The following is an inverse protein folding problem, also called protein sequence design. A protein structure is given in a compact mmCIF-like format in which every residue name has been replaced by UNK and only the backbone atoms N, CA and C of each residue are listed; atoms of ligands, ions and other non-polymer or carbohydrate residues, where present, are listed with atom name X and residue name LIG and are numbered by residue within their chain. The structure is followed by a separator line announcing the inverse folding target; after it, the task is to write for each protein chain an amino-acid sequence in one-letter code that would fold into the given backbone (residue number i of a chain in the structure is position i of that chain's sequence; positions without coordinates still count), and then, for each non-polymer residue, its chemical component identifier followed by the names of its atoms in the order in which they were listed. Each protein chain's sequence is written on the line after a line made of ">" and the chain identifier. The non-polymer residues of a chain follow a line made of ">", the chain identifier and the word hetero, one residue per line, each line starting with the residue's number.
data_IF_066357793280
#
_entry.id   IF_066357793280
#
_cell.length_a   1.000
_cell.length_b   1.000
_cell.length_c   1.000
_cell.angle_alpha   90.00
_cell.angle_beta   90.00
_cell.angle_gamma   90.00
#
_symmetry.space_group_name_H-M   'P 1'
#
loop_
_entity.id
_entity.type
_entity.pdbx_description
1 polymer ?
#
# COMPACT_ATOMS: atom_id res chain seq x y z
N UNK A 1 44.34 7.70 -29.99
CA UNK A 1 44.70 7.39 -28.19
C UNK A 1 43.94 7.91 -27.15
N UNK A 2 44.52 9.36 -27.10
CA UNK A 2 43.85 10.28 -26.26
C UNK A 2 42.60 10.73 -26.55
N UNK A 3 41.74 10.67 -27.73
CA UNK A 3 40.51 11.15 -27.64
C UNK A 3 39.56 9.83 -27.44
N UNK A 4 40.09 7.97 -27.48
CA UNK A 4 39.20 7.41 -26.87
C UNK A 4 39.23 7.06 -25.33
N UNK A 5 40.33 7.50 -24.80
CA UNK A 5 40.45 7.33 -23.45
C UNK A 5 39.56 8.73 -22.67
N UNK A 6 39.42 9.68 -23.26
CA UNK A 6 38.51 10.96 -23.09
C UNK A 6 37.23 10.21 -23.25
N UNK A 7 36.97 10.30 -24.47
CA UNK A 7 35.06 9.74 -24.68
C UNK A 7 34.40 8.37 -23.79
N UNK A 8 35.63 7.49 -23.25
CA UNK A 8 35.46 6.62 -22.38
C UNK A 8 35.29 6.78 -21.32
N UNK A 9 35.87 7.76 -20.38
CA UNK A 9 36.09 8.37 -18.78
C UNK A 9 34.84 9.25 -18.75
N UNK A 10 33.81 9.81 -20.18
CA UNK A 10 33.08 10.78 -19.83
C UNK A 10 31.56 10.11 -19.71
N UNK A 11 31.93 8.81 -20.77
CA UNK A 11 30.68 7.51 -20.43
C UNK A 11 30.39 7.47 -18.68
N UNK A 12 31.66 6.98 -18.33
CA UNK A 12 31.57 6.05 -17.08
C UNK A 12 30.58 6.88 -15.97
N UNK A 13 31.09 8.22 -16.07
CA UNK A 13 30.26 9.24 -15.41
C UNK A 13 28.75 9.87 -15.51
N UNK A 14 28.12 9.24 -16.64
CA UNK A 14 26.63 9.27 -17.06
C UNK A 14 26.11 7.65 -16.67
N UNK A 15 26.26 6.95 -16.28
CA UNK A 15 25.84 5.64 -15.93
C UNK A 15 25.22 5.28 -14.73
N UNK A 16 25.61 6.01 -13.83
CA UNK A 16 24.49 5.70 -12.26
C UNK A 16 23.34 6.81 -12.15
N UNK A 17 22.67 7.37 -13.07
CA UNK A 17 21.42 8.17 -12.51
C UNK A 17 20.83 7.52 -11.24
N UNK A 18 20.47 6.50 -11.38
CA UNK A 18 19.33 5.84 -10.73
C UNK A 18 19.99 5.67 -9.39
N UNK A 19 20.80 5.39 -9.27
CA UNK A 19 21.53 4.64 -7.90
C UNK A 19 22.07 6.35 -7.42
N UNK A 20 22.33 7.28 -7.87
CA UNK A 20 22.91 8.74 -7.84
C UNK A 20 21.55 9.55 -6.87
N UNK A 21 20.71 9.28 -8.04
CA UNK A 21 19.29 9.80 -7.50
C UNK A 21 18.31 8.68 -6.71
N UNK A 22 18.30 7.93 -6.63
CA UNK A 22 17.25 7.05 -5.68
C UNK A 22 18.24 6.60 -4.47
N UNK A 23 19.10 6.53 -4.10
CA UNK A 23 20.37 6.05 -2.89
C UNK A 23 19.67 4.55 -2.65
N UNK A 24 20.31 4.13 -1.58
CA UNK A 24 19.69 2.97 -0.74
C UNK A 24 18.59 2.96 -0.05
N UNK A 25 18.07 4.15 0.30
CA UNK A 25 17.40 4.55 1.64
C UNK A 25 16.06 5.43 0.64
N UNK A 26 15.33 5.25 1.15
CA UNK A 26 13.73 5.87 0.69
C UNK A 26 13.01 6.52 1.37
N UNK A 27 12.32 7.75 1.40
CA UNK A 27 11.48 8.79 1.93
C UNK A 27 10.16 8.20 1.73
N UNK A 28 9.74 7.67 3.08
CA UNK A 28 8.30 7.30 3.38
C UNK A 28 7.66 8.41 4.16
N UNK A 29 6.27 8.64 4.10
CA UNK A 29 5.67 9.37 4.72
C UNK A 29 4.22 8.80 5.54
N UNK A 30 4.32 9.23 6.57
CA UNK A 30 3.10 8.46 7.66
C UNK A 30 2.19 9.49 8.40
N UNK A 31 1.05 9.34 8.26
CA UNK A 31 0.10 10.41 8.97
C UNK A 31 -1.27 9.96 8.93
N UNK A 32 -1.97 10.13 9.71
CA UNK A 32 -3.16 9.80 10.52
C UNK A 32 -4.37 10.52 10.91
N UNK A 33 -5.33 10.23 11.36
CA UNK A 33 -6.12 11.01 11.87
C UNK A 33 -6.20 11.06 13.02
N UNK A 34 -5.24 10.49 13.65
CA UNK A 34 -4.71 10.63 15.37
C UNK A 34 -3.42 11.15 15.15
N UNK A 35 -3.67 12.29 15.83
CA UNK A 35 -2.28 13.26 15.98
C UNK A 35 -1.39 12.31 16.77
N UNK A 36 0.09 12.51 16.65
CA UNK A 36 1.15 11.70 17.52
C UNK A 36 0.88 10.11 17.69
N UNK A 37 0.44 9.59 16.80
CA UNK A 37 0.58 7.95 16.85
C UNK A 37 1.76 7.40 16.38
N UNK A 38 2.40 6.58 17.57
CA UNK A 38 3.54 6.61 17.47
C UNK A 38 3.85 5.02 16.06
N UNK A 39 4.72 5.38 15.08
CA UNK A 39 4.90 4.00 14.50
C UNK A 39 6.10 3.47 14.39
N UNK A 40 6.25 2.08 14.43
CA UNK A 40 7.10 1.48 14.82
C UNK A 40 7.33 0.76 13.29
N UNK A 41 8.69 0.25 13.00
CA UNK A 41 9.15 -0.34 12.07
C UNK A 41 10.18 -1.42 12.85
N UNK A 42 9.29 -2.89 12.28
CA UNK A 42 10.45 -4.02 13.13
C UNK A 42 10.15 -3.75 14.73
N UNK A 43 9.47 -3.40 15.41
CA UNK A 43 9.57 -3.19 16.77
C UNK A 43 10.08 -2.24 17.47
N UNK A 44 10.89 -1.27 16.59
CA UNK A 44 10.92 -0.05 17.17
C UNK A 44 10.73 1.09 16.29
N UNK A 45 10.73 2.00 17.53
CA UNK A 45 9.72 3.44 17.34
C UNK A 45 10.35 4.34 16.68
N UNK A 46 10.04 4.61 15.70
CA UNK A 46 10.72 5.35 14.58
C UNK A 46 10.26 6.85 14.56
N UNK A 47 8.93 7.50 14.58
CA UNK A 47 8.62 8.10 14.74
C UNK A 47 7.25 9.11 15.36
N UNK A 48 6.72 10.13 15.50
CA UNK A 48 4.74 9.89 15.80
C UNK A 48 4.44 10.81 14.64
N UNK A 49 3.35 10.58 14.12
CA UNK A 49 2.56 11.26 13.25
C UNK A 49 2.28 12.74 12.98
N UNK A 50 2.62 13.94 12.39
CA UNK A 50 2.74 13.16 11.22
C UNK A 50 4.40 13.12 11.06
N UNK A 51 5.35 11.95 10.23
CA UNK A 51 6.59 11.96 10.31
C UNK A 51 6.66 11.58 8.88
N UNK A 52 8.33 11.67 8.45
CA UNK A 52 8.76 10.92 7.25
C UNK A 52 9.64 10.48 7.79
N UNK A 53 10.16 8.77 7.69
CA UNK A 53 10.76 7.78 8.16
C UNK A 53 11.94 7.65 6.63
N UNK A 54 13.12 7.35 6.72
CA UNK A 54 14.18 6.93 5.59
C UNK A 54 14.08 5.60 5.59
N UNK A 55 13.67 4.75 4.88
CA UNK A 55 13.76 3.19 5.40
C UNK A 55 15.11 2.83 3.89
N UNK A 56 15.51 1.66 4.27
CA UNK A 56 16.72 0.98 3.67
C UNK A 56 15.95 0.09 2.49
N UNK A 57 16.38 0.14 1.16
CA UNK A 57 15.53 -1.16 0.10
C UNK A 57 16.09 -2.26 0.55
N UNK A 58 17.05 -2.56 1.19
CA UNK A 58 16.83 -4.01 1.34
C UNK A 58 15.99 -5.10 1.51
N UNK A 59 15.53 -4.75 2.79
CA UNK A 59 14.25 -5.58 2.61
C UNK A 59 12.61 -6.07 1.53
N UNK A 60 12.60 -6.67 1.19
CA UNK A 60 11.34 -7.40 0.47
C UNK A 60 9.99 -6.30 0.78
N UNK A 61 9.77 -6.65 1.64
CA UNK A 61 8.90 -6.19 2.97
C UNK A 61 8.93 -5.75 4.06
N UNK A 62 8.53 -4.66 4.36
CA UNK A 62 8.72 -4.15 6.02
C UNK A 62 7.47 -3.84 6.52
N UNK A 63 7.19 -4.15 8.36
CA UNK A 63 6.32 -4.46 8.59
C UNK A 63 5.90 -3.07 9.41
N UNK A 64 5.27 -2.00 9.10
CA UNK A 64 5.09 -1.14 10.27
C UNK A 64 3.94 -1.17 11.00
N UNK A 65 4.11 -0.86 12.19
CA UNK A 65 2.79 -1.33 13.49
C UNK A 65 2.55 0.75 13.48
N UNK A 66 1.32 1.11 13.77
CA UNK A 66 0.97 1.94 14.44
C UNK A 66 0.41 2.37 15.22
N UNK A 67 0.89 2.81 16.86
CA UNK A 67 -0.13 2.52 18.06
C UNK A 67 -0.32 3.67 18.52
N UNK A 68 -1.00 4.18 19.43
CA UNK A 68 -2.01 5.02 20.50
C UNK A 68 -2.48 4.56 21.17
N UNK A 69 -2.20 5.11 22.38
CA UNK A 69 -3.02 4.67 23.97
C UNK A 69 -4.48 4.32 23.41
N UNK A 70 -5.07 4.14 23.74
CA UNK A 70 -6.95 3.79 23.54
C UNK A 70 -6.74 3.86 22.23
N UNK A 71 -6.29 3.24 21.95
CA UNK A 71 -6.82 2.95 19.99
C UNK A 71 -6.14 1.29 19.62
N UNK A 72 -7.02 1.00 19.07
CA UNK A 72 -6.50 -0.47 18.20
C UNK A 72 -4.86 -0.12 17.35
N UNK A 73 -4.47 -1.30 17.93
CA UNK A 73 -2.86 -1.27 17.16
C UNK A 73 -3.51 -1.51 15.31
N UNK A 74 -2.32 -1.21 14.65
CA UNK A 74 -2.62 -1.36 13.10
C UNK A 74 -1.07 -1.78 12.33
N UNK A 75 -1.34 -2.72 11.56
CA UNK A 75 -0.37 -3.29 11.31
C UNK A 75 -0.10 -3.47 9.67
N UNK A 76 0.63 -2.14 9.25
CA UNK A 76 0.56 -2.27 7.71
C UNK A 76 2.17 -2.84 7.07
N UNK A 77 1.73 -3.82 5.70
CA UNK A 77 2.99 -3.88 5.32
C UNK A 77 3.33 -3.33 4.18
N UNK A 78 4.50 -2.93 4.15
CA UNK A 78 4.89 -2.15 2.65
C UNK A 78 5.70 -2.97 2.06
N UNK A 79 5.70 -3.51 0.64
CA UNK A 79 6.16 -4.29 -0.13
C UNK A 79 7.08 -3.35 -1.06
N UNK A 80 8.15 -4.05 -1.77
CA UNK A 80 8.79 -4.05 -2.86
C UNK A 80 8.46 -4.05 -4.13
N UNK A 81 8.27 -2.99 -4.87
CA UNK A 81 8.06 -2.56 -6.19
C UNK A 81 8.88 -2.46 -6.69
N UNK A 82 9.26 -2.68 -8.80
CA UNK A 82 10.02 -2.06 -9.48
C UNK A 82 9.95 -0.59 -9.57
N UNK A 83 10.88 0.17 -9.12
CA UNK A 83 11.34 1.64 -9.36
C UNK A 83 11.06 2.20 -11.17
N UNK A 84 9.68 2.81 -11.49
CA UNK A 84 10.05 3.35 -12.53
C UNK A 84 11.01 3.91 -13.29
N UNK A 85 11.43 4.37 -12.72
CA UNK A 85 13.23 5.30 -12.94
C UNK A 85 14.13 4.26 -13.34
N UNK A 86 13.78 2.82 -13.53
CA UNK A 86 14.77 1.89 -14.27
C UNK A 86 14.20 1.65 -15.43
N UNK A 87 13.27 2.20 -15.33
CA UNK A 87 12.51 1.53 -16.92
C UNK A 87 13.32 2.84 -17.80
N UNK A 88 13.79 4.04 -17.31
CA UNK A 88 14.13 4.72 -18.25
C UNK A 88 15.87 3.77 -18.84
N UNK A 89 15.92 2.94 -17.62
CA UNK A 89 17.22 2.66 -18.49
C UNK A 89 17.45 1.49 -19.28
N UNK A 90 15.92 0.89 -19.31
CA UNK A 90 15.33 -0.46 -20.12
C UNK A 90 15.51 0.12 -22.04
N UNK A 91 14.97 1.65 -21.91
CA UNK A 91 14.36 2.13 -23.25
C UNK A 91 16.46 2.60 -24.01
N UNK A 92 17.47 2.66 -23.73
CA UNK A 92 18.51 3.17 -23.79
C UNK A 92 19.13 1.59 -24.02
N UNK A 93 19.28 1.27 -25.51
CA UNK A 93 20.26 0.08 -25.62
C UNK A 93 21.31 -0.14 -25.76
N UNK A 94 21.76 1.05 -25.48
CA UNK A 94 23.46 0.77 -25.45
C UNK A 94 24.17 1.05 -23.67
N UNK A 95 23.36 1.63 -22.99
CA UNK A 95 23.59 1.65 -21.59
C UNK A 95 23.09 1.03 -20.42
N UNK A 96 22.03 0.33 -21.52
CA UNK A 96 21.01 -0.42 -20.74
C UNK A 96 21.62 -1.88 -19.50
N UNK A 97 23.15 -2.48 -19.88
CA UNK A 97 23.79 -3.60 -19.41
C UNK A 97 24.21 -3.23 -17.82
N UNK A 98 24.98 -1.62 -18.12
CA UNK A 98 25.82 -1.48 -17.01
C UNK A 98 24.62 -0.62 -15.90
N UNK A 99 23.57 0.21 -16.31
CA UNK A 99 22.66 0.91 -15.69
C UNK A 99 21.63 0.14 -14.91
N UNK A 100 21.50 -1.19 -15.40
CA UNK A 100 20.43 -2.16 -14.78
C UNK A 100 21.54 -3.07 -13.72
N UNK A 101 22.56 -3.05 -14.39
CA UNK A 101 23.63 -3.93 -13.13
C UNK A 101 24.04 -2.87 -11.73
N UNK A 102 23.84 -2.25 -12.35
CA UNK A 102 24.76 -0.79 -11.08
C UNK A 102 22.93 -0.81 -10.35
N UNK A 103 21.89 -0.65 -10.49
CA UNK A 103 20.73 -0.28 -10.04
C UNK A 103 20.32 -1.84 -9.36
N UNK A 104 20.72 -3.00 -9.49
CA UNK A 104 20.32 -4.06 -8.83
C UNK A 104 21.45 -4.19 -7.75
N UNK A 105 22.57 -3.79 -7.86
CA UNK A 105 23.49 -4.29 -7.18
C UNK A 105 23.83 -3.08 -6.09
N UNK A 106 22.33 -1.99 -5.96
CA UNK A 106 22.63 -1.02 -4.83
C UNK A 106 21.58 -0.48 -4.78
N UNK A 107 20.32 -1.16 -4.84
CA UNK A 107 18.81 -1.39 -4.54
C UNK A 107 17.78 -0.30 -5.37
N UNK A 108 18.64 0.32 -6.31
CA UNK A 108 18.16 1.13 -7.17
C UNK A 108 17.08 0.94 -7.78
N UNK A 109 17.18 -0.47 -8.27
CA UNK A 109 15.84 -1.26 -9.28
C UNK A 109 14.94 -1.11 -8.31
N UNK A 110 14.51 -1.21 -6.98
CA UNK A 110 13.52 -1.37 -6.06
C UNK A 110 13.07 -0.31 -5.54
N UNK A 111 11.52 -0.58 -5.25
CA UNK A 111 11.24 1.13 -4.65
C UNK A 111 10.29 0.29 -3.55
N UNK A 112 9.35 0.85 -2.47
CA UNK A 112 8.43 0.99 -1.59
C UNK A 112 7.31 1.43 -2.51
N UNK A 113 6.28 1.21 -2.48
CA UNK A 113 5.01 1.76 -2.97
C UNK A 113 3.57 1.30 -2.72
N UNK A 114 2.66 2.06 -2.03
CA UNK A 114 2.89 3.66 -2.09
C UNK A 114 4.33 4.52 -1.18
N UNK A 115 4.62 5.37 -1.05
CA UNK A 115 5.66 6.33 -0.36
C UNK A 115 5.16 6.63 0.47
N UNK A 116 3.67 6.79 0.56
CA UNK A 116 2.88 7.72 1.71
C UNK A 116 1.76 6.58 2.49
N UNK A 117 1.53 6.74 3.22
CA UNK A 117 0.45 6.11 4.10
C UNK A 117 -0.26 7.00 4.79
N UNK A 118 -1.62 6.70 4.87
CA UNK A 118 -2.67 7.47 5.91
C UNK A 118 -3.25 6.34 6.82
N UNK A 119 -3.04 6.47 7.64
CA UNK A 119 -3.75 5.50 9.13
C UNK A 119 -4.53 5.74 9.75
N UNK A 120 -5.51 5.06 9.65
CA UNK A 120 -6.68 5.47 10.45
C UNK A 120 -6.67 4.59 11.65
N UNK A 121 -6.86 5.22 12.81
CA UNK A 121 -6.79 4.45 14.09
C UNK A 121 -8.06 4.83 14.35
N UNK A 122 -8.51 2.99 14.84
CA UNK A 122 -9.82 3.23 15.39
C UNK A 122 -9.92 3.08 16.86
N UNK A 123 -10.85 3.59 17.61
CA UNK A 123 -10.70 3.31 19.02
C UNK A 123 -10.72 2.16 19.97
N UNK A 124 -10.34 1.72 20.63
CA UNK A 124 -10.66 0.20 21.41
C UNK A 124 -11.50 0.62 21.90
N UNK A 125 -12.31 -0.56 21.41
CA UNK A 125 -14.10 -0.82 22.07
C UNK A 125 -13.65 -1.34 23.68
N UNK A 126 -14.72 -0.17 24.82
CA UNK A 126 -14.26 -0.64 26.07
C UNK A 126 -15.30 -1.52 26.21
N UNK A 127 -16.71 -1.06 25.99
CA UNK A 127 -18.07 -2.08 26.56
C UNK A 127 -18.34 -2.93 26.13
N UNK A 128 -18.56 -4.25 26.50
CA UNK A 128 -18.83 -5.39 26.09
C UNK A 128 -20.06 -5.41 24.70
N UNK A 129 -20.96 -4.10 24.54
CA UNK A 129 -21.74 -3.78 23.78
C UNK A 129 -20.86 -3.38 22.67
N UNK A 130 -20.02 -2.89 22.66
CA UNK A 130 -19.54 -2.07 21.42
C UNK A 130 -18.27 -3.29 21.22
N UNK A 131 -17.53 -4.34 21.89
CA UNK A 131 -16.97 -5.46 21.07
C UNK A 131 -17.89 -6.49 20.28
N UNK A 132 -18.62 -6.14 20.29
CA UNK A 132 -19.77 -7.13 19.93
C UNK A 132 -20.32 -6.20 18.65
N UNK A 133 -20.30 -4.65 18.75
CA UNK A 133 -20.55 -4.11 17.34
C UNK A 133 -19.92 -4.27 17.00
N UNK A 134 -18.10 -4.41 17.38
CA UNK A 134 -16.71 -4.22 16.05
C UNK A 134 -17.17 -5.91 15.86
N UNK A 135 -17.46 -6.76 16.34
CA UNK A 135 -17.54 -7.88 16.17
C UNK A 135 -18.06 -8.31 14.85
N UNK A 136 -19.36 -7.74 14.85
CA UNK A 136 -20.21 -8.18 13.80
C UNK A 136 -19.62 -6.64 12.97
N UNK A 137 -19.30 -5.88 12.79
CA UNK A 137 -19.10 -5.00 11.28
C UNK A 137 -17.28 -5.49 11.03
N UNK A 138 -16.73 -5.93 11.79
CA UNK A 138 -15.65 -7.08 11.42
C UNK A 138 -16.25 -7.86 10.53
N UNK A 139 -16.78 -8.66 10.93
CA UNK A 139 -17.58 -10.34 10.07
C UNK A 139 -18.17 -9.48 8.51
N UNK A 140 -19.09 -8.46 8.92
CA UNK A 140 -19.69 -8.03 7.36
C UNK A 140 -18.13 -7.46 6.66
N UNK A 141 -16.83 -7.16 6.93
CA UNK A 141 -16.37 -6.65 6.36
C UNK A 141 -15.03 -7.77 5.80
N UNK A 142 -15.08 -8.94 6.58
CA UNK A 142 -14.49 -10.12 5.85
C UNK A 142 -15.67 -10.64 4.74
N UNK A 143 -16.65 -10.80 5.11
CA UNK A 143 -17.44 -11.44 4.28
C UNK A 143 -17.28 -10.61 2.85
N UNK A 144 -17.25 -9.51 2.53
CA UNK A 144 -17.11 -8.54 1.71
C UNK A 144 -16.03 -8.67 0.94
N UNK A 145 -14.64 -8.73 1.54
CA UNK A 145 -13.68 -8.68 1.10
C UNK A 145 -12.85 -10.75 0.39
N UNK A 146 -13.59 -11.11 1.46
CA UNK A 146 -13.75 -12.33 0.37
C UNK A 146 -14.71 -12.85 -0.90
N UNK A 147 -15.81 -12.14 -1.08
CA UNK A 147 -16.41 -12.55 -2.20
C UNK A 147 -16.88 -11.08 -2.79
N UNK A 148 -15.63 -10.39 -2.95
CA UNK A 148 -15.66 -9.03 -3.89
C UNK A 148 -16.01 -9.31 -5.51
N UNK A 149 -15.48 -10.33 -5.29
CA UNK A 149 -15.52 -10.46 -7.01
C UNK A 149 -17.30 -11.60 -7.73
N UNK A 150 -17.66 -11.62 -6.44
CA UNK A 150 -18.98 -12.63 -6.80
C UNK A 150 -19.93 -11.23 -7.11
N UNK A 151 -19.92 -10.08 -5.48
CA UNK A 151 -20.50 -9.26 -5.25
C UNK A 151 -20.82 -8.27 -6.97
N UNK A 152 -19.30 -8.58 -7.22
CA UNK A 152 -19.06 -7.55 -8.66
C UNK A 152 -20.47 -8.37 -9.92
N UNK A 153 -19.63 -9.71 -9.67
CA UNK A 153 -20.68 -10.48 -10.89
C UNK A 153 -22.37 -10.30 -10.95
N UNK A 154 -22.41 -10.28 -9.22
CA UNK A 154 -24.03 -10.00 -9.16
C UNK A 154 -24.38 -8.71 -9.92
N UNK A 155 -23.94 -8.37 -9.51
CA UNK A 155 -24.09 -6.56 -9.90
C UNK A 155 -24.79 -6.12 -11.57
N UNK A 156 -23.26 -6.71 -12.05
CA UNK A 156 -23.58 -7.29 -13.59
C UNK A 156 -24.45 -7.95 -14.26
N UNK A 157 -24.71 -9.03 -13.63
CA UNK A 157 -25.30 -10.43 -13.86
C UNK A 157 -26.69 -10.02 -14.57
N UNK A 158 -27.38 -10.27 -15.23
CA UNK A 158 -28.69 -10.41 -15.94
C UNK A 158 -29.36 -11.40 -15.26
N UNK A 159 -29.31 -12.32 -14.34
CA UNK A 159 -29.79 -13.50 -14.14
C UNK A 159 -30.06 -13.35 -12.87
N UNK A 160 -30.72 -12.10 -12.38
CA UNK A 160 -31.58 -11.99 -10.92
C UNK A 160 -31.23 -12.61 -9.94
N UNK A 161 -30.38 -14.34 -9.85
CA UNK A 161 -29.40 -14.42 -8.52
C UNK A 161 -28.78 -13.41 -8.28
N UNK A 162 -29.12 -12.87 -6.76
CA UNK A 162 -27.86 -11.95 -6.16
C UNK A 162 -28.22 -12.37 -4.66
N UNK A 163 -27.39 -13.45 -4.62
CA UNK A 163 -27.56 -13.95 -3.02
C UNK A 163 -26.58 -13.48 -2.21
N UNK A 164 -24.88 -12.99 -2.72
CA UNK A 164 -23.94 -12.41 -2.02
C UNK A 164 -24.70 -10.67 -1.88
N UNK A 165 -25.26 -9.98 -2.99
CA UNK A 165 -26.10 -9.09 -2.81
C UNK A 165 -27.06 -9.34 -1.35
N UNK A 166 -27.81 -10.11 -1.12
CA UNK A 166 -29.46 -10.09 -0.60
C UNK A 166 -28.57 -10.59 0.77
N UNK A 167 -27.58 -11.03 0.68
CA UNK A 167 -26.51 -11.66 2.32
C UNK A 167 -26.21 -10.11 3.00
N UNK A 168 -25.36 -9.41 2.36
CA UNK A 168 -24.79 -8.22 2.72
C UNK A 168 -26.14 -7.29 2.60
N UNK A 169 -27.22 -7.39 2.02
CA UNK A 169 -27.91 -6.16 2.38
C UNK A 169 -28.79 -6.89 3.78
N UNK A 170 -28.91 -7.92 4.11
CA UNK A 170 -29.40 -8.86 5.32
C UNK A 170 -28.54 -8.61 6.31
N UNK A 171 -27.00 -8.58 6.28
CA UNK A 171 -26.20 -8.14 7.18
C UNK A 171 -25.92 -6.97 7.77
N UNK A 172 -26.09 -5.36 6.87
CA UNK A 172 -25.79 -4.27 6.87
C UNK A 172 -27.08 -3.64 7.47
N UNK A 173 -28.41 -4.35 7.39
CA UNK A 173 -29.86 -3.82 7.31
C UNK A 173 -29.61 -2.90 5.55
N UNK A 174 -29.34 -2.25 5.21
CA UNK A 174 -29.17 -1.27 4.05
C UNK A 174 -30.05 -2.38 2.94
N UNK A 175 -31.07 -1.41 2.15
CA UNK A 175 -31.51 -2.06 0.57
C UNK A 175 -30.69 -2.58 -0.16
N UNK A 176 -30.74 -3.67 -0.92
CA UNK A 176 -30.62 -4.31 -2.27
C UNK A 176 -30.13 -2.91 -2.59
N UNK A 177 -30.70 -1.97 -3.42
CA UNK A 177 -30.11 -0.98 -4.20
C UNK A 177 -28.88 -0.52 -4.27
N UNK A 178 -29.01 0.23 -2.63
CA UNK A 178 -27.99 0.90 -2.08
C UNK A 178 -26.45 -0.16 -1.86
N UNK A 179 -26.66 -1.42 -1.66
CA UNK A 179 -25.44 -2.56 -1.77
C UNK A 179 -25.20 -2.16 -3.17
N UNK A 180 -26.05 -2.69 -3.79
CA UNK A 180 -25.91 -2.68 -5.88
C UNK A 180 -24.83 -1.20 -6.23
N UNK A 181 -25.42 -0.04 -5.62
CA UNK A 181 -24.93 1.20 -5.90
C UNK A 181 -23.55 1.30 -5.57
N UNK A 182 -23.26 0.96 -4.18
CA UNK A 182 -21.86 0.80 -3.43
C UNK A 182 -21.10 0.03 -4.58
N UNK A 183 -21.02 -1.29 -4.20
CA UNK A 183 -20.52 -2.35 -5.23
C UNK A 183 -19.99 -2.34 -6.55
N UNK A 184 -20.79 -1.03 -7.61
CA UNK A 184 -20.86 -0.80 -8.85
C UNK A 184 -19.51 0.20 -8.67
N UNK A 185 -20.08 1.23 -7.50
CA UNK A 185 -18.88 2.62 -7.52
C UNK A 185 -17.74 2.43 -7.06
N UNK A 186 -17.29 1.54 -6.47
CA UNK A 186 -16.05 1.17 -5.38
C UNK A 186 -15.16 0.44 -6.55
N UNK A 187 -14.16 0.77 -7.00
CA UNK A 187 -12.91 0.06 -7.40
C UNK A 187 -11.80 -0.75 -6.90
N UNK A 188 -11.87 -0.95 -5.63
CA UNK A 188 -11.41 -1.80 -4.54
C UNK A 188 -12.68 -2.62 -3.82
N UNK A 189 -12.08 -3.75 -3.20
CA UNK A 189 -12.77 -4.72 -1.94
C UNK A 189 -12.37 -4.14 -0.73
N UNK A 190 -11.63 -3.06 -0.33
CA UNK A 190 -11.27 -2.60 0.76
C UNK A 190 -12.28 -1.41 0.89
N UNK A 191 -11.75 -0.27 -0.17
CA UNK A 191 -13.04 0.10 -0.43
C UNK A 191 -14.89 0.05 -0.26
N UNK A 192 -15.18 -0.85 -1.21
CA UNK A 192 -16.46 -1.52 -0.86
C UNK A 192 -17.07 -1.86 0.40
N UNK A 193 -16.24 -2.46 1.04
CA UNK A 193 -16.00 -3.10 2.61
C UNK A 193 -15.88 -2.07 3.67
N UNK A 194 -15.45 -0.72 3.44
CA UNK A 194 -15.66 0.43 4.34
C UNK A 194 -16.70 1.26 3.86
N UNK A 195 -17.51 1.43 2.93
CA UNK A 195 -18.74 1.82 2.59
C UNK A 195 -20.04 1.00 3.08
N UNK A 196 -20.04 -0.22 3.26
CA UNK A 196 -21.13 -0.91 3.82
C UNK A 196 -21.64 -1.00 5.29
N UNK A 197 -20.47 -0.46 6.54
CA UNK A 197 -21.21 -0.38 7.57
C UNK A 197 -20.41 0.53 8.59
#
# INVERSE_FOLDING_TARGET
>A
MKKILTTASLTLLLASCATLISGSRQDISFDSNEKHTRIFIDGKEVCQTPCIVKIDRENSQVMVQARKDGFEDKTIFINKGPNPMTALNVVSTVFSTFGLTTDLSFGGFWEYSPNSFYVTMQKEPKTAAEKKQRAYENKIRHFVLQNYGQLKTEVFSSDGNREYIKTVAEMTGLPKSDVIFIVQDTDSEGECACLLY
#
